data_IF_238090202145
#
_entry.id   IF_238090202145
#
_cell.length_a   1.000
_cell.length_b   1.000
_cell.length_c   1.000
_cell.angle_alpha   90.00
_cell.angle_beta   90.00
_cell.angle_gamma   90.00
#
_symmetry.space_group_name_H-M   'P 1'
#
loop_
_entity.id
_entity.type
_entity.pdbx_description
1 polymer ?
#
# COMPACT_ATOMS: atom_id res chain seq x y z
N UNK A 1 -18.44 9.07 16.09
CA UNK A 1 -16.84 9.36 16.20
C UNK A 1 -16.61 8.06 15.49
N UNK A 2 -15.81 8.44 14.20
CA UNK A 2 -15.47 7.25 13.01
C UNK A 2 -14.06 7.38 13.98
N UNK A 3 -14.20 6.72 15.18
CA UNK A 3 -12.61 6.45 15.72
C UNK A 3 -12.31 4.34 14.60
N UNK A 4 -11.27 4.89 14.31
CA UNK A 4 -10.54 3.46 13.72
C UNK A 4 -8.95 3.05 13.91
N UNK A 5 -8.82 1.87 13.96
CA UNK A 5 -7.61 1.49 14.75
C UNK A 5 -6.28 2.08 13.46
N UNK A 6 -5.31 2.58 13.83
CA UNK A 6 -4.09 2.72 12.63
C UNK A 6 -2.91 2.05 13.23
N UNK A 7 -2.84 1.23 12.66
CA UNK A 7 -1.14 0.42 12.66
C UNK A 7 -0.17 0.36 11.19
N UNK A 8 1.21 0.80 11.49
CA UNK A 8 2.60 0.41 10.97
C UNK A 8 2.81 -0.63 11.03
N UNK A 9 3.49 -1.05 9.70
CA UNK A 9 4.36 -1.90 9.79
C UNK A 9 5.92 -1.35 9.32
N UNK A 10 6.85 -2.46 10.15
CA UNK A 10 8.38 -1.97 9.35
C UNK A 10 8.29 -2.22 7.73
N UNK A 11 9.34 -1.85 7.36
CA UNK A 11 9.87 -2.02 6.01
C UNK A 11 10.05 -3.45 6.04
N UNK A 12 9.85 -4.32 4.46
CA UNK A 12 9.79 -5.34 4.52
C UNK A 12 11.43 -5.46 4.10
N UNK A 13 12.41 -4.95 3.75
CA UNK A 13 13.39 -5.02 3.82
C UNK A 13 14.27 -5.55 5.05
N UNK A 14 13.79 -4.53 6.05
CA UNK A 14 14.49 -5.27 7.61
C UNK A 14 13.82 -6.55 7.86
N UNK A 15 13.49 -7.14 7.49
CA UNK A 15 12.98 -8.63 7.83
C UNK A 15 11.82 -8.79 9.15
N UNK A 16 11.26 -7.26 9.42
CA UNK A 16 10.57 -6.78 10.92
C UNK A 16 9.16 -6.54 10.22
N UNK A 17 8.52 -6.75 9.47
CA UNK A 17 7.39 -6.57 8.94
C UNK A 17 5.93 -7.76 8.88
N UNK A 18 6.77 -8.16 10.24
CA UNK A 18 5.48 -9.38 11.03
C UNK A 18 3.88 -8.89 11.66
N UNK A 19 3.08 -8.92 10.87
CA UNK A 19 2.05 -8.32 11.17
C UNK A 19 0.93 -9.15 12.26
N UNK A 20 1.87 -10.55 12.88
CA UNK A 20 1.14 -11.45 14.05
C UNK A 20 0.58 -10.80 15.07
N UNK A 21 0.74 -9.27 15.41
CA UNK A 21 0.38 -8.54 16.88
C UNK A 21 -1.34 -8.01 16.00
N UNK A 22 -1.62 -7.76 15.20
CA UNK A 22 -2.78 -7.17 14.12
C UNK A 22 -3.73 -8.59 14.76
N UNK A 23 -3.54 -9.41 14.58
CA UNK A 23 -4.39 -10.72 14.85
C UNK A 23 -5.09 -10.79 16.27
N UNK A 24 -4.36 -9.84 17.10
CA UNK A 24 -5.20 -10.25 18.76
C UNK A 24 -5.77 -8.51 18.79
N UNK A 25 -5.81 -7.68 17.55
CA UNK A 25 -6.78 -6.52 18.50
C UNK A 25 -8.13 -6.69 18.41
N UNK A 26 -8.50 -5.77 19.22
CA UNK A 26 -10.17 -6.01 18.95
C UNK A 26 -10.73 -5.76 17.86
N UNK A 27 -11.46 -6.13 17.10
CA UNK A 27 -12.31 -5.89 15.31
C UNK A 27 -13.47 -5.47 15.83
N UNK A 28 -13.71 -4.72 16.35
CA UNK A 28 -14.83 -4.07 17.00
C UNK A 28 -14.69 -2.50 15.74
N UNK A 29 -13.40 -1.95 16.15
CA UNK A 29 -13.47 -1.23 14.58
C UNK A 29 -12.67 -1.71 13.04
N UNK A 30 -13.20 -0.56 12.17
CA UNK A 30 -12.21 -0.70 10.76
C UNK A 30 -10.54 -0.46 11.52
N UNK A 31 -9.88 -1.09 10.95
CA UNK A 31 -8.30 -1.13 11.02
C UNK A 31 -7.49 -0.62 10.03
N UNK A 32 -6.67 0.46 9.94
CA UNK A 32 -5.95 0.93 8.50
C UNK A 32 -4.83 0.43 8.94
N UNK A 33 -4.07 0.19 8.17
CA UNK A 33 -2.62 -0.17 8.03
C UNK A 33 -2.01 0.38 7.26
N UNK A 34 -0.82 0.75 7.72
CA UNK A 34 0.57 1.72 6.63
C UNK A 34 1.80 0.75 6.36
N UNK A 35 1.87 0.62 5.51
CA UNK A 35 3.38 -0.07 5.07
C UNK A 35 4.01 0.44 4.20
N UNK A 36 5.40 0.82 4.09
CA UNK A 36 5.85 1.39 3.01
C UNK A 36 6.12 0.63 2.22
N UNK A 37 6.58 -0.55 1.76
CA UNK A 37 6.13 -1.66 0.66
C UNK A 37 4.78 -2.00 0.12
N UNK A 38 4.42 -2.31 -0.88
CA UNK A 38 2.85 -3.24 -1.28
C UNK A 38 3.26 -4.16 -0.94
N UNK A 39 4.32 -5.01 -0.83
CA UNK A 39 4.43 -6.38 -1.22
C UNK A 39 4.70 -6.80 0.27
N UNK A 40 4.61 -6.08 1.24
CA UNK A 40 4.37 -6.31 2.54
C UNK A 40 2.78 -6.50 3.04
N UNK A 41 1.73 -6.36 2.28
CA UNK A 41 0.65 -6.80 2.13
C UNK A 41 0.18 -8.16 2.52
N UNK A 42 1.12 -9.18 2.47
CA UNK A 42 1.50 -10.07 2.24
C UNK A 42 1.52 -11.07 3.84
N UNK A 43 2.28 -10.12 4.60
CA UNK A 43 1.67 -10.18 5.94
C UNK A 43 0.62 -10.46 6.81
N UNK A 44 0.04 -9.62 6.04
CA UNK A 44 -1.84 -9.16 6.31
C UNK A 44 -2.95 -10.47 6.53
N UNK A 45 -2.15 -11.89 5.43
CA UNK A 45 -3.14 -12.89 5.81
C UNK A 45 -3.61 -13.05 6.88
N UNK A 46 -5.37 -13.41 6.89
CA UNK A 46 -5.58 -13.69 7.78
C UNK A 46 -5.97 -12.32 8.90
N UNK A 47 -5.75 -11.25 9.03
CA UNK A 47 -5.60 -10.01 9.57
C UNK A 47 -7.32 -9.42 8.86
N UNK A 48 -7.59 -8.84 9.77
CA UNK A 48 -9.07 -8.39 9.13
C UNK A 48 -9.14 -6.77 9.18
N UNK A 49 -8.40 -5.77 8.18
CA UNK A 49 -8.19 -4.79 8.00
C UNK A 49 -9.69 -4.01 6.91
N UNK A 50 -9.62 -2.74 6.96
CA UNK A 50 -10.78 -2.04 6.65
C UNK A 50 -9.57 -1.40 5.03
N UNK A 51 -8.75 -1.04 5.17
CA UNK A 51 -7.48 -0.63 3.94
C UNK A 51 -6.03 -0.97 4.76
N UNK A 52 -4.92 -1.19 3.45
CA UNK A 52 -3.89 -1.14 3.54
C UNK A 52 -3.52 -0.02 2.83
N UNK A 53 -2.32 0.75 3.30
CA UNK A 53 -1.69 1.86 1.89
C UNK A 53 -0.28 1.76 2.26
N UNK A 54 0.04 2.11 1.31
CA UNK A 54 2.03 1.53 0.74
C UNK A 54 2.42 3.29 -0.22
N UNK A 55 3.46 2.89 -0.26
CA UNK A 55 3.93 3.94 -1.21
C UNK A 55 5.54 3.46 -2.19
N UNK A 56 6.61 3.97 -1.78
CA UNK A 56 7.37 3.13 -2.00
C UNK A 56 7.85 2.86 -3.45
N UNK A 57 7.17 2.69 -4.48
CA UNK A 57 6.77 2.18 -6.05
C UNK A 57 7.43 3.30 -6.76
N UNK A 58 6.96 4.86 -6.35
CA UNK A 58 6.79 5.76 -6.73
C UNK A 58 6.11 5.91 -7.90
N UNK A 59 5.35 5.38 -8.04
CA UNK A 59 4.30 4.67 -9.54
C UNK A 59 5.38 4.12 -10.52
N UNK A 60 6.53 3.92 -10.26
CA UNK A 60 6.93 3.22 -11.44
C UNK A 60 8.15 4.72 -12.32
N UNK A 61 8.03 5.73 -11.33
CA UNK A 61 8.49 7.08 -11.81
C UNK A 61 8.46 7.26 -12.81
N UNK A 62 8.87 6.33 -13.90
CA UNK A 62 8.58 6.21 -15.62
C UNK A 62 7.67 5.61 -15.90
N UNK A 63 6.38 5.86 -16.09
CA UNK A 63 5.14 4.93 -16.37
C UNK A 63 4.96 5.19 -17.92
N UNK A 64 5.09 3.67 -18.34
CA UNK A 64 4.51 3.60 -19.36
C UNK A 64 3.38 2.64 -19.59
N UNK A 65 2.71 2.64 -20.05
CA UNK A 65 1.50 1.97 -19.53
C UNK A 65 1.71 0.42 -20.59
N UNK A 66 1.33 -0.56 -19.90
CA UNK A 66 1.09 -2.00 -20.17
C UNK A 66 2.76 -2.38 -19.50
N UNK A 67 3.75 -1.33 -19.91
CA UNK A 67 5.14 -2.01 -19.81
C UNK A 67 5.66 -1.82 -18.20
N UNK A 68 5.63 -0.59 -17.32
CA UNK A 68 6.12 -0.34 -15.89
C UNK A 68 5.82 -1.49 -15.10
N UNK A 69 3.96 -1.81 -15.11
CA UNK A 69 3.76 -3.26 -14.04
C UNK A 69 4.55 -4.24 -14.43
N UNK A 70 4.98 -4.86 -15.64
CA UNK A 70 5.49 -5.86 -16.20
C UNK A 70 7.06 -5.56 -15.90
N UNK A 71 7.46 -4.86 -15.78
CA UNK A 71 8.89 -4.29 -15.22
C UNK A 71 8.98 -4.68 -13.80
N UNK A 72 8.56 -3.80 -12.95
CA UNK A 72 8.03 -3.95 -11.12
C UNK A 72 8.11 -5.44 -11.00
N UNK A 73 7.31 -5.65 -11.43
CA UNK A 73 6.63 -7.49 -11.45
C UNK A 73 7.59 -8.41 -11.33
N UNK A 74 8.55 -8.27 -12.87
CA UNK A 74 9.41 -9.13 -13.17
C UNK A 74 11.01 -8.54 -12.30
N UNK A 75 11.36 -7.48 -12.23
CA UNK A 75 12.55 -6.94 -11.24
C UNK A 75 12.27 -7.06 -9.93
N UNK A 76 11.18 -6.51 -9.19
CA UNK A 76 11.54 -6.54 -7.69
C UNK A 76 10.20 -7.40 -7.12
N UNK A 77 9.43 -8.26 -8.41
CA UNK A 77 8.48 -9.42 -7.91
C UNK A 77 7.43 -8.61 -6.91
N UNK A 78 6.69 -7.05 -7.54
CA UNK A 78 6.37 -6.06 -7.15
C UNK A 78 4.85 -5.92 -8.13
N UNK A 79 3.46 -6.62 -7.41
CA UNK A 79 2.72 -6.66 -8.68
C UNK A 79 1.66 -5.13 -8.48
N UNK A 80 2.44 -4.49 -7.08
CA UNK A 80 1.39 -2.83 -7.00
C UNK A 80 2.08 -2.40 -7.29
N UNK A 81 1.95 -1.03 -8.47
CA UNK A 81 2.56 0.13 -8.91
C UNK A 81 1.94 1.49 -8.26
N UNK A 82 0.91 1.77 -8.25
CA UNK A 82 -0.08 2.88 -8.46
C UNK A 82 -1.60 2.37 -8.24
N UNK A 83 -2.50 2.94 -7.21
CA UNK A 83 -3.86 3.28 -7.45
C UNK A 83 -4.27 1.91 -6.55
N UNK A 84 -5.92 1.93 -6.37
CA UNK A 84 -6.73 1.14 -5.66
C UNK A 84 -6.18 -0.47 -6.24
N UNK A 85 -6.12 -1.37 -5.59
CA UNK A 85 -6.17 -3.22 -5.86
C UNK A 85 -6.97 -3.83 -4.80
N UNK A 86 -7.75 -4.06 -4.82
CA UNK A 86 -8.91 -5.31 -4.48
C UNK A 86 -8.35 -6.28 -4.56
N UNK A 87 -7.94 -7.31 -3.65
CA UNK A 87 -7.09 -8.08 -3.71
C UNK A 87 -7.46 -9.68 -2.89
N UNK A 88 -6.96 -10.20 -3.31
CA UNK A 88 -7.20 -11.75 -2.13
C UNK A 88 -7.07 -11.73 -0.43
N UNK A 89 -6.02 -10.99 -0.51
CA UNK A 89 -5.49 -10.60 1.15
C UNK A 89 -6.65 -9.22 1.65
N UNK A 90 -6.99 -8.38 0.75
CA UNK A 90 -7.46 -7.46 1.54
C UNK A 90 -7.50 -6.24 0.21
N UNK A 91 -7.84 -5.00 0.67
CA UNK A 91 -7.98 -3.85 -0.03
C UNK A 91 -6.94 -2.66 0.14
N UNK A 92 -6.21 -2.89 -0.58
CA UNK A 92 -4.57 -1.99 -0.70
C UNK A 92 -5.04 -0.58 -1.67
N UNK A 93 -4.09 0.61 -1.12
CA UNK A 93 -3.81 1.57 -2.05
C UNK A 93 -2.41 1.79 -2.59
N UNK A 94 -1.70 1.78 -3.39
CA UNK A 94 -0.38 2.33 -3.36
C UNK A 94 -0.19 4.00 -4.28
N UNK A 95 0.43 4.93 -3.22
CA UNK A 95 0.56 6.36 -3.69
C UNK A 95 1.79 6.29 -4.42
N UNK A 96 1.91 7.02 -5.63
CA UNK A 96 3.10 7.39 -6.31
C UNK A 96 4.00 8.32 -5.77
N UNK A 97 3.33 9.00 -5.06
CA UNK A 97 3.94 9.97 -3.81
C UNK A 97 4.83 11.15 -4.59
N UNK A 98 5.16 11.75 -3.92
CA UNK A 98 6.43 13.28 -4.30
C UNK A 98 7.63 12.98 -4.28
N UNK A 99 8.35 11.78 -4.12
CA UNK A 99 9.80 11.96 -4.27
C UNK A 99 10.30 10.96 -5.57
N UNK A 100 11.57 11.08 -5.52
CA UNK A 100 11.95 10.55 -6.63
C UNK A 100 13.13 9.36 -6.06
N UNK A 101 13.89 8.78 -6.93
CA UNK A 101 14.53 7.97 -6.46
C UNK A 101 15.65 7.49 -7.77
N UNK A 102 16.78 7.58 -7.09
CA UNK A 102 17.95 7.43 -7.92
C UNK A 102 18.03 8.72 -9.56
N UNK A 103 17.34 8.78 -10.66
CA UNK A 103 17.18 9.48 -11.70
C UNK A 103 16.08 11.40 -11.02
N UNK A 104 16.43 12.29 -10.91
CA UNK A 104 15.15 13.31 -10.56
C UNK A 104 14.75 13.40 -11.86
N UNK A 105 13.55 12.49 -12.22
CA UNK A 105 12.69 12.56 -13.51
C UNK A 105 11.71 12.09 -12.65
N UNK A 106 10.43 12.65 -13.21
CA UNK A 106 9.07 11.44 -13.50
C UNK A 106 8.45 11.55 -14.91
N UNK A 107 8.21 10.91 -15.33
CA UNK A 107 8.12 10.40 -16.69
C UNK A 107 6.15 9.85 -16.71
N UNK A 108 5.01 10.73 -17.00
CA UNK A 108 3.71 9.87 -17.04
C UNK A 108 3.38 9.96 -15.73
N UNK A 109 3.87 9.94 -15.00
CA UNK A 109 4.20 9.51 -13.21
C UNK A 109 4.27 10.88 -12.56
N UNK A 110 2.97 12.25 -12.45
CA UNK A 110 3.41 13.51 -11.60
C UNK A 110 3.19 13.69 -10.13
N UNK A 111 4.33 14.16 -9.34
CA UNK A 111 3.82 13.73 -8.00
C UNK A 111 2.44 14.14 -7.63
N UNK A 112 2.52 13.32 -6.84
CA UNK A 112 1.07 13.43 -6.21
C UNK A 112 0.90 12.94 -4.67
N UNK A 113 -0.03 13.99 -4.05
CA UNK A 113 -0.59 13.98 -2.61
C UNK A 113 -2.13 13.21 -2.63
N UNK A 114 -1.98 12.08 -2.48
CA UNK A 114 -3.54 11.16 -2.35
C UNK A 114 -3.83 12.09 -1.05
N UNK A 115 -5.22 12.16 -1.10
CA UNK A 115 -6.58 12.40 0.09
C UNK A 115 -7.63 11.55 -0.14
N UNK A 116 -7.71 10.77 0.92
CA UNK A 116 -8.91 9.58 1.38
C UNK A 116 -9.46 9.99 2.19
N UNK A 117 -10.83 9.78 1.63
CA UNK A 117 -12.32 9.99 2.18
C UNK A 117 -12.34 8.48 2.94
N UNK A 118 -12.30 8.16 4.23
CA UNK A 118 -13.18 7.08 4.93
C UNK A 118 -14.32 7.50 5.04
N UNK A 119 -15.63 6.66 4.75
CA UNK A 119 -16.75 7.31 4.71
C UNK A 119 -17.30 5.55 5.22
N UNK A 120 -18.63 5.59 6.26
CA UNK A 120 -19.00 4.39 6.93
C UNK A 120 -20.34 4.28 5.95
N UNK A 121 -19.94 2.99 5.40
CA UNK A 121 -20.92 2.19 4.58
C UNK A 121 -22.60 2.51 5.47
N UNK A 122 -23.37 3.06 5.49
CA UNK A 122 -25.04 2.98 5.88
C UNK A 122 -25.56 1.88 4.99
N UNK A 123 -26.23 1.18 5.69
CA UNK A 123 -27.17 -0.14 5.00
C UNK A 123 -28.29 0.56 5.16
#
# INVERSE_FOLDING_TARGET
MLFRSLAGLYDWWSGRDDAAFLKVLPHDKPLLVLMHQPHSLRALRGVDFALAMAGHTHGGQVYIPWLTGEVFMLMRSEPYVNGYYDTSTGKLFVTPGIGVTGVPLRFDCPPTIDVLELRRHVQ
#
